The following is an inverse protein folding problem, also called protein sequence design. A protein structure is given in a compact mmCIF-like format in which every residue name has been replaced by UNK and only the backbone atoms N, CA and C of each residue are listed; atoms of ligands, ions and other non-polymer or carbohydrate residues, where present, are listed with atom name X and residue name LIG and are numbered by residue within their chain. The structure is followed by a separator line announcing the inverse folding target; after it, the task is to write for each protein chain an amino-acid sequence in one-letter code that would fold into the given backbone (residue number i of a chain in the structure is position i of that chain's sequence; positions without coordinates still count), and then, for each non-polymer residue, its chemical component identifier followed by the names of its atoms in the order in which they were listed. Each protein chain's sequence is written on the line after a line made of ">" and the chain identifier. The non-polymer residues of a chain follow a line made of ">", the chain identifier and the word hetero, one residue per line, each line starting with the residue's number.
data_IF_982701358742
#
_entry.id   IF_982701358742
#
_cell.length_a   1.000
_cell.length_b   1.000
_cell.length_c   1.000
_cell.angle_alpha   90.00
_cell.angle_beta   90.00
_cell.angle_gamma   90.00
#
_symmetry.space_group_name_H-M   'P 1'
#
loop_
_entity.id
_entity.type
_entity.pdbx_description
1 polymer ?
#
# COMPACT_ATOMS: atom_id res chain seq x y z
N UNK A 1 -18.72 -8.13 10.39
CA UNK A 1 -17.63 -7.26 11.57
C UNK A 1 -16.48 -8.52 12.25
N UNK A 2 -15.72 -8.81 11.56
CA UNK A 2 -14.97 -9.77 12.64
C UNK A 2 -14.60 -9.34 13.73
N UNK A 3 -15.24 -10.22 14.92
CA UNK A 3 -15.38 -10.27 16.52
C UNK A 3 -14.02 -10.24 16.84
N UNK A 4 -13.16 -10.15 16.23
CA UNK A 4 -11.35 -10.49 17.11
C UNK A 4 -10.32 -9.60 16.86
N UNK A 5 -10.80 -8.00 16.10
CA UNK A 5 -9.76 -7.31 15.97
C UNK A 5 -9.19 -6.63 17.20
N UNK A 6 -7.87 -6.98 17.87
CA UNK A 6 -7.69 -6.31 19.28
C UNK A 6 -6.71 -5.05 18.54
N UNK A 7 -6.75 -3.81 19.12
CA UNK A 7 -5.82 -2.82 19.21
C UNK A 7 -4.50 -2.79 19.12
N UNK A 8 -3.64 -2.91 18.13
CA UNK A 8 -2.31 -2.54 18.16
C UNK A 8 -1.27 -1.77 18.68
N UNK A 9 -2.43 -0.78 19.26
CA UNK A 9 -1.59 0.29 20.07
C UNK A 9 -2.69 0.80 20.71
N UNK A 10 -2.98 1.26 22.34
CA UNK A 10 -4.00 1.99 22.88
C UNK A 10 -3.01 2.79 23.60
N UNK A 11 -3.70 4.49 23.00
CA UNK A 11 -3.47 5.65 23.19
C UNK A 11 -4.59 6.36 24.62
N UNK A 12 -4.13 6.52 25.84
CA UNK A 12 -4.92 7.40 26.90
C UNK A 12 -4.20 8.89 26.62
N UNK A 13 -5.23 10.23 26.23
CA UNK A 13 -5.02 11.39 26.44
C UNK A 13 -5.96 11.60 27.25
N UNK A 14 -5.92 12.75 28.39
CA UNK A 14 -7.00 13.24 29.24
C UNK A 14 -8.54 11.79 29.47
N UNK A 15 -9.27 12.21 29.04
CA UNK A 15 -10.41 11.28 28.96
C UNK A 15 -11.00 10.58 27.84
N UNK A 16 -9.63 10.70 26.63
CA UNK A 16 -10.11 10.02 25.24
C UNK A 16 -9.02 8.78 25.34
N UNK A 17 -9.59 7.78 24.92
CA UNK A 17 -8.59 6.65 24.20
C UNK A 17 -8.96 6.04 22.77
N UNK A 18 -7.72 6.40 22.80
CA UNK A 18 -7.16 6.00 20.97
C UNK A 18 -7.11 4.75 20.84
N UNK A 19 -7.47 3.93 20.09
CA UNK A 19 -7.35 2.56 19.42
C UNK A 19 -6.68 2.78 18.44
N UNK A 20 -5.29 1.88 18.28
CA UNK A 20 -4.99 1.86 16.61
C UNK A 20 -5.52 0.55 16.31
N UNK A 21 -5.68 -0.29 15.03
CA UNK A 21 -5.80 -1.30 14.41
C UNK A 21 -4.64 -1.44 13.41
N UNK A 22 -3.69 -2.40 13.86
CA UNK A 22 -3.07 -2.71 12.49
C UNK A 22 -4.29 -3.72 11.66
N UNK A 23 -3.34 -4.09 10.49
CA UNK A 23 -4.48 -5.35 9.74
C UNK A 23 -3.56 -6.85 10.21
N UNK A 24 -4.09 -7.42 10.34
CA UNK A 24 -4.03 -8.55 10.55
C UNK A 24 -2.50 -9.14 10.24
N UNK A 25 -1.29 -9.76 11.05
CA UNK A 25 -0.30 -10.01 10.24
C UNK A 25 -0.65 -10.75 9.13
N UNK A 26 -0.34 -10.30 7.28
CA UNK A 26 -0.38 -11.04 6.71
C UNK A 26 1.16 -12.32 6.60
N UNK A 27 0.91 -13.79 6.08
CA UNK A 27 1.85 -14.26 5.74
C UNK A 27 3.09 -13.94 4.82
N UNK A 28 4.22 -14.38 4.84
CA UNK A 28 5.25 -14.28 3.65
C UNK A 28 4.86 -13.98 2.53
N UNK A 29 4.19 -15.44 1.65
CA UNK A 29 3.82 -15.80 0.97
C UNK A 29 2.34 -15.00 0.14
N UNK A 30 1.83 -14.80 1.17
CA UNK A 30 0.90 -13.76 0.94
C UNK A 30 1.18 -12.10 0.31
N UNK A 31 2.19 -11.97 1.29
CA UNK A 31 2.70 -10.46 1.06
C UNK A 31 2.95 -10.66 0.16
N UNK A 32 4.01 -11.27 -0.57
CA UNK A 32 5.23 -11.67 -2.25
C UNK A 32 4.10 -11.84 -2.87
N UNK A 33 3.07 -12.29 -2.87
CA UNK A 33 1.66 -12.62 -4.14
C UNK A 33 1.70 -10.80 -3.98
N UNK A 34 1.07 -10.21 -3.43
CA UNK A 34 0.25 -8.64 -3.22
C UNK A 34 1.31 -7.77 -4.26
N UNK A 35 2.53 -8.11 -3.55
CA UNK A 35 3.26 -7.23 -4.02
C UNK A 35 4.12 -7.87 -5.98
N UNK A 36 3.77 -8.69 -6.11
CA UNK A 36 4.03 -9.26 -7.28
C UNK A 36 2.76 -8.86 -8.44
N UNK A 37 1.30 -8.89 -8.18
CA UNK A 37 0.32 -8.45 -8.31
C UNK A 37 0.41 -6.74 -8.71
N UNK A 38 0.80 -6.30 -7.35
CA UNK A 38 0.63 -4.51 -7.57
C UNK A 38 1.79 -4.71 -8.69
N UNK A 39 3.19 -5.35 -9.33
CA UNK A 39 4.05 -5.21 -9.82
C UNK A 39 3.68 -5.39 -11.44
N UNK A 40 2.81 -6.20 -11.32
CA UNK A 40 2.52 -6.62 -12.63
C UNK A 40 1.65 -5.40 -13.45
N UNK A 41 0.26 -5.40 -12.47
CA UNK A 41 -0.26 -3.59 -12.60
C UNK A 41 0.07 -2.96 -12.78
N UNK A 42 1.19 -2.26 -12.06
CA UNK A 42 2.09 -1.29 -12.53
C UNK A 42 2.43 -1.17 -13.82
N UNK A 43 3.26 -1.84 -13.86
CA UNK A 43 4.26 -2.24 -15.58
C UNK A 43 3.29 -2.73 -16.44
N UNK A 44 2.09 -3.09 -16.43
CA UNK A 44 0.86 -3.21 -17.85
C UNK A 44 0.34 -1.96 -17.72
N UNK A 45 0.23 -0.83 -16.63
CA UNK A 45 0.08 0.53 -16.85
C UNK A 45 0.54 1.12 -17.49
N UNK A 46 2.19 1.24 -17.15
CA UNK A 46 3.07 1.44 -17.86
C UNK A 46 3.21 1.44 -19.23
N UNK A 47 3.02 -0.14 -19.65
CA UNK A 47 3.10 -0.41 -21.45
C UNK A 47 2.41 0.05 -21.99
N UNK A 48 0.67 0.25 -21.57
CA UNK A 48 -0.28 0.97 -21.95
C UNK A 48 -0.24 2.61 -22.39
N UNK A 49 0.60 2.96 -22.14
CA UNK A 49 0.72 4.31 -22.04
C UNK A 49 1.86 4.81 -23.68
N UNK A 50 1.34 5.83 -24.03
CA UNK A 50 2.13 5.92 -25.27
C UNK A 50 3.78 6.65 -25.07
N UNK A 51 4.86 6.79 -26.00
CA UNK A 51 5.85 6.80 -25.63
C UNK A 51 5.89 8.41 -25.30
N UNK A 52 5.21 9.89 -25.72
CA UNK A 52 5.05 10.61 -25.33
C UNK A 52 4.55 10.79 -24.02
N UNK A 53 3.91 9.93 -23.32
CA UNK A 53 3.15 10.46 -22.16
C UNK A 53 4.01 9.62 -21.12
N UNK A 54 4.96 8.74 -21.72
CA UNK A 54 6.10 7.80 -21.02
C UNK A 54 6.95 8.82 -20.29
N UNK A 55 7.53 9.86 -21.68
CA UNK A 55 8.10 10.68 -22.01
C UNK A 55 8.19 11.75 -20.63
N UNK A 56 6.73 11.79 -20.84
CA UNK A 56 6.31 13.53 -19.92
C UNK A 56 6.41 12.71 -18.81
N UNK A 57 5.48 11.70 -18.11
CA UNK A 57 5.69 11.03 -16.76
C UNK A 57 7.57 11.45 -16.35
N UNK A 58 8.61 10.85 -16.93
CA UNK A 58 9.78 10.83 -17.18
C UNK A 58 10.39 11.70 -16.56
N UNK A 59 10.02 13.07 -17.32
CA UNK A 59 10.38 14.39 -16.86
C UNK A 59 9.84 14.74 -15.79
N UNK A 60 8.68 14.51 -15.65
CA UNK A 60 7.92 15.06 -14.10
C UNK A 60 8.69 14.70 -12.80
N UNK A 61 8.85 13.35 -12.82
CA UNK A 61 9.05 12.57 -11.63
C UNK A 61 10.18 11.58 -11.96
N UNK A 62 11.03 11.60 -12.50
CA UNK A 62 12.47 10.73 -13.37
C UNK A 62 13.46 11.53 -12.28
N UNK A 63 13.64 10.77 -11.47
CA UNK A 63 14.81 11.49 -10.23
C UNK A 63 16.04 10.79 -10.65
N UNK A 64 16.94 11.54 -11.59
CA UNK A 64 18.57 11.56 -12.22
C UNK A 64 19.58 10.52 -10.63
#
# INVERSE_FOLDING_TARGET
>A
MDENIKPAKVIKSGNTTIQIFTPPPMSAEESERRINEFYNAAWALWDSFSTEEKLKINAEYGSE
#
